data_IF_907490343494
#
_entry.id   IF_907490343494
#
_cell.length_a   1.000
_cell.length_b   1.000
_cell.length_c   1.000
_cell.angle_alpha   90.00
_cell.angle_beta   90.00
_cell.angle_gamma   90.00
#
_symmetry.space_group_name_H-M   'P 1'
#
loop_
_entity.id
_entity.type
_entity.pdbx_description
1 polymer ?
#
# COMPACT_ATOMS: atom_id res chain seq x y z
N UNK A 1 4.82 15.22 -11.09
CA UNK A 1 4.15 14.67 -11.51
C UNK A 1 3.80 13.40 -12.09
N UNK A 2 3.59 12.32 -10.91
CA UNK A 2 3.48 10.89 -11.48
C UNK A 2 2.56 10.37 -11.48
N UNK A 3 1.79 10.41 -12.81
CA UNK A 3 0.79 9.79 -13.15
C UNK A 3 0.28 7.92 -12.60
N UNK A 4 1.19 7.50 -12.11
CA UNK A 4 0.76 6.51 -11.19
C UNK A 4 0.57 6.35 -10.07
N UNK A 5 0.89 7.72 -9.85
CA UNK A 5 -0.10 7.89 -7.84
C UNK A 5 -1.64 8.33 -8.78
N UNK A 6 -1.81 8.98 -9.51
CA UNK A 6 -3.14 9.19 -9.63
C UNK A 6 -3.87 7.99 -10.28
N UNK A 7 -3.00 7.10 -11.02
CA UNK A 7 -3.60 5.97 -11.29
C UNK A 7 -4.17 4.86 -10.01
N UNK A 8 -3.42 5.20 -9.06
CA UNK A 8 -3.92 4.13 -7.65
C UNK A 8 -5.84 4.98 -7.19
N UNK A 9 -6.06 6.25 -7.13
CA UNK A 9 -7.36 6.38 -6.90
C UNK A 9 -7.90 5.73 -8.09
N UNK A 10 -7.49 5.79 -9.58
CA UNK A 10 -8.77 6.11 -10.47
C UNK A 10 -8.70 4.33 -10.30
N UNK A 11 -7.65 2.99 -10.09
CA UNK A 11 -8.42 1.64 -9.79
C UNK A 11 -9.63 1.75 -9.23
N UNK A 12 -9.24 2.32 -7.48
CA UNK A 12 -10.13 2.54 -6.64
C UNK A 12 -11.33 2.56 -7.17
N UNK A 13 -11.60 3.77 -7.92
CA UNK A 13 -13.21 4.52 -8.49
C UNK A 13 -13.55 3.82 -9.15
N UNK A 14 -12.84 2.65 -10.45
CA UNK A 14 -13.18 1.85 -11.12
C UNK A 14 -14.02 0.76 -10.65
N UNK A 15 -13.20 0.62 -9.76
CA UNK A 15 -13.46 -1.04 -9.08
C UNK A 15 -14.83 -0.70 -8.17
N UNK A 16 -14.81 0.72 -7.05
CA UNK A 16 -15.75 0.99 -6.42
C UNK A 16 -17.56 0.80 -7.52
N UNK A 17 -17.08 1.27 -8.75
CA UNK A 17 -17.80 1.59 -9.47
C UNK A 17 -18.92 0.36 -10.05
N UNK A 18 -17.88 -0.82 -10.32
CA UNK A 18 -18.26 -2.57 -10.93
C UNK A 18 -19.15 -2.61 -9.28
N UNK A 19 -18.52 -2.85 -8.51
CA UNK A 19 -18.73 -3.33 -7.20
C UNK A 19 -19.78 -3.15 -6.62
N UNK A 20 -20.17 -1.58 -6.60
CA UNK A 20 -21.55 -1.30 -6.38
C UNK A 20 -22.84 -1.36 -7.58
N UNK A 21 -22.37 -1.28 -8.16
CA UNK A 21 -22.91 -1.89 -9.50
C UNK A 21 -24.01 -2.87 -9.22
N UNK A 22 -22.94 -4.09 -9.10
CA UNK A 22 -23.06 -5.70 -8.68
C UNK A 22 -24.03 -5.89 -7.88
N UNK A 23 -23.92 -5.20 -7.02
CA UNK A 23 -24.51 -4.75 -5.37
C UNK A 23 -25.52 -4.31 -5.38
N UNK A 24 -25.74 -3.76 -5.89
CA UNK A 24 -27.24 -3.15 -6.13
C UNK A 24 -28.40 -3.36 -7.13
N UNK A 25 -27.34 -4.35 -7.75
CA UNK A 25 -28.06 -5.65 -8.91
C UNK A 25 -28.21 -6.99 -7.96
N UNK A 26 -27.83 -6.57 -7.19
CA UNK A 26 -27.39 -8.52 -6.22
C UNK A 26 -27.19 -9.45 -7.00
N UNK A 27 -26.39 -9.42 -8.10
CA UNK A 27 -25.12 -9.95 -8.51
C UNK A 27 -23.98 -10.55 -8.06
N UNK A 28 -23.72 -11.52 -8.17
CA UNK A 28 -22.22 -11.97 -8.29
C UNK A 28 -21.21 -11.11 -8.30
N UNK A 29 -19.81 -11.01 -7.91
CA UNK A 29 -18.88 -10.18 -8.38
C UNK A 29 -18.02 -11.43 -9.05
N UNK A 30 -16.95 -11.11 -10.12
CA UNK A 30 -16.16 -11.65 -11.02
C UNK A 30 -15.24 -11.14 -11.35
N UNK A 31 -13.83 -11.74 -11.56
CA UNK A 31 -12.94 -10.92 -11.57
C UNK A 31 -12.32 -11.04 -13.36
N UNK A 32 -13.28 -11.82 -14.29
CA UNK A 32 -12.64 -11.24 -15.66
C UNK A 32 -13.65 -10.61 -16.00
N UNK A 33 -13.33 -9.30 -15.51
CA UNK A 33 -14.43 -8.08 -16.32
C UNK A 33 -13.33 -6.93 -17.37
N UNK A 34 -14.39 -6.41 -17.79
CA UNK A 34 -13.35 -5.39 -18.61
C UNK A 34 -12.88 -4.40 -17.55
N UNK A 35 -13.80 -4.06 -16.59
CA UNK A 35 -13.00 -2.88 -15.29
C UNK A 35 -11.75 -3.70 -14.76
N UNK A 36 -11.62 -4.76 -14.63
CA UNK A 36 -10.21 -5.52 -14.36
C UNK A 36 -9.70 -5.38 -15.21
N UNK A 37 -9.44 -5.82 -16.35
CA UNK A 37 -8.81 -5.87 -17.42
C UNK A 37 -8.35 -4.19 -17.58
N UNK A 38 -8.84 -2.86 -17.41
CA UNK A 38 -8.56 -1.84 -17.83
C UNK A 38 -7.45 -1.60 -16.41
N UNK A 39 -7.75 -2.14 -14.87
CA UNK A 39 -7.26 -2.27 -13.88
C UNK A 39 -5.66 -2.79 -14.43
N UNK A 40 -5.77 -4.22 -14.78
CA UNK A 40 -4.53 -4.96 -15.11
C UNK A 40 -3.29 -4.12 -15.79
N UNK A 41 -4.08 -3.62 -17.45
CA UNK A 41 -3.37 -3.17 -18.30
C UNK A 41 -2.87 -1.64 -17.79
N UNK A 42 -3.82 -0.72 -17.21
CA UNK A 42 -2.59 0.50 -15.84
C UNK A 42 -2.02 0.21 -14.91
N UNK A 43 -2.17 -1.27 -14.31
CA UNK A 43 -0.48 -2.15 -13.48
C UNK A 43 -0.05 -2.35 -14.38
N UNK A 44 0.15 -2.86 -15.40
CA UNK A 44 0.98 -3.31 -16.48
C UNK A 44 1.97 -2.72 -17.13
N UNK A 45 1.33 -1.08 -17.78
CA UNK A 45 2.27 -0.41 -17.53
C UNK A 45 2.62 -0.01 -17.24
N UNK A 46 2.41 0.35 -15.59
CA UNK A 46 3.17 0.92 -14.56
C UNK A 46 4.67 -0.40 -14.37
N UNK A 47 4.29 -2.06 -14.64
CA UNK A 47 5.55 -2.28 -14.02
C UNK A 47 6.24 -2.59 -15.92
N UNK A 48 5.49 -1.68 -16.47
CA UNK A 48 7.15 -1.07 -18.05
C UNK A 48 7.81 -0.38 -17.41
N UNK A 49 7.14 0.67 -16.71
CA UNK A 49 7.86 1.73 -15.92
C UNK A 49 9.09 1.14 -14.70
N UNK A 50 9.56 0.36 -14.77
CA UNK A 50 10.23 -0.94 -13.64
C UNK A 50 9.47 -0.49 -12.13
N UNK A 51 8.23 0.18 -12.02
CA UNK A 51 7.52 0.15 -10.71
C UNK A 51 6.64 -0.40 -10.04
N UNK A 52 7.11 -1.55 -9.57
CA UNK A 52 6.31 -2.94 -9.32
C UNK A 52 5.67 -2.48 -7.95
N UNK A 53 6.02 -1.87 -6.86
CA UNK A 53 5.56 -1.17 -5.83
C UNK A 53 4.14 -0.65 -6.30
N UNK A 54 3.92 0.50 -7.03
CA UNK A 54 3.01 1.28 -7.43
C UNK A 54 2.03 0.82 -7.99
N UNK A 55 2.64 -0.74 -9.44
CA UNK A 55 1.74 -1.51 -10.11
C UNK A 55 0.84 -2.51 -9.29
N UNK A 56 1.60 -3.01 -8.25
CA UNK A 56 1.17 -3.63 -6.67
C UNK A 56 -0.20 -3.13 -6.19
N UNK A 57 -0.06 -2.06 -6.15
CA UNK A 57 -1.09 -0.91 -5.12
C UNK A 57 -2.32 -1.25 -5.99
N UNK A 58 -2.15 -0.36 -7.34
CA UNK A 58 -3.13 -0.20 -8.50
C UNK A 58 -4.03 -1.46 -8.47
N UNK A 59 -2.91 -2.60 -8.94
CA UNK A 59 -4.05 -4.37 -9.52
C UNK A 59 -4.42 -4.49 -7.95
N UNK A 60 -3.43 -4.45 -6.63
CA UNK A 60 -4.17 -5.65 -5.37
C UNK A 60 -5.00 -4.83 -4.59
N UNK A 61 -4.96 -3.09 -4.22
CA UNK A 61 -6.02 -2.80 -3.67
C UNK A 61 -7.85 -3.15 -4.38
N UNK A 62 -7.71 -2.69 -5.48
CA UNK A 62 -9.06 -3.07 -6.47
C UNK A 62 -9.57 -4.53 -5.74
N UNK A 63 -8.43 -5.84 -5.89
CA UNK A 63 -8.58 -7.25 -5.80
C UNK A 63 -8.97 -7.16 -4.26
N UNK A 64 -8.16 -6.35 -3.06
CA UNK A 64 -8.56 -6.37 -2.04
C UNK A 64 -10.35 -6.32 -2.06
N UNK A 65 -10.19 -5.02 -2.55
CA UNK A 65 -11.70 -4.53 -2.50
C UNK A 65 -13.01 -5.57 -3.20
N UNK A 66 -12.65 -6.55 -3.96
CA UNK A 66 -13.61 -7.58 -4.28
C UNK A 66 -13.70 -8.23 -3.13
N UNK A 67 -12.63 -8.60 -3.20
CA UNK A 67 -12.68 -9.54 -1.70
C UNK A 67 -13.40 -9.48 -0.38
N UNK A 68 -13.21 -8.25 -0.12
CA UNK A 68 -14.17 -7.87 1.26
C UNK A 68 -15.46 -7.52 0.55
N UNK A 69 -15.66 -7.38 -0.44
CA UNK A 69 -17.16 -6.96 -1.11
C UNK A 69 -17.82 -8.83 -1.35
N UNK A 70 -17.07 -9.52 -0.76
CA UNK A 70 -17.72 -10.76 -1.07
C UNK A 70 -17.22 -11.87 -2.44
N UNK A 71 -16.30 -11.28 -2.88
CA UNK A 71 -15.84 -12.55 -4.24
C UNK A 71 -15.96 -13.83 -3.98
N UNK A 72 -16.27 -14.50 -4.75
CA UNK A 72 -16.46 -16.00 -4.76
C UNK A 72 -15.77 -16.80 -4.56
N UNK A 73 -15.29 -17.56 -3.21
CA UNK A 73 -14.21 -17.97 -3.06
C UNK A 73 -13.27 -19.32 -4.27
N UNK A 74 -13.85 -19.69 -5.24
CA UNK A 74 -13.84 -20.48 -6.37
C UNK A 74 -12.97 -18.92 -7.06
N UNK A 75 -13.49 -17.98 -6.83
CA UNK A 75 -12.61 -16.82 -7.64
C UNK A 75 -11.46 -16.23 -7.02
N UNK A 76 -11.26 -15.98 -5.91
CA UNK A 76 -10.16 -15.95 -4.84
C UNK A 76 -9.06 -17.42 -5.07
N UNK A 77 -9.26 -18.18 -5.04
CA UNK A 77 -8.39 -19.58 -5.55
C UNK A 77 -7.64 -18.95 -6.84
N UNK A 78 -8.75 -19.37 -7.81
CA UNK A 78 -7.88 -18.86 -8.77
C UNK A 78 -7.35 -17.53 -8.92
N UNK A 79 -7.33 -16.38 -8.23
CA UNK A 79 -6.56 -15.18 -8.30
C UNK A 79 -5.23 -16.03 -7.60
N UNK A 80 -5.30 -16.24 -6.36
CA UNK A 80 -4.00 -16.84 -5.16
C UNK A 80 -3.30 -17.74 -6.25
N UNK A 81 -3.87 -18.46 -7.15
CA UNK A 81 -3.05 -19.54 -7.96
C UNK A 81 -2.61 -18.89 -9.61
N UNK A 82 -3.26 -17.96 -9.77
CA UNK A 82 -2.51 -17.05 -11.11
C UNK A 82 -1.21 -16.32 -10.44
N UNK A 83 -1.70 -15.65 -8.90
CA UNK A 83 -0.51 -14.51 -8.53
C UNK A 83 0.54 -15.70 -8.22
N UNK A 84 0.26 -17.06 -7.60
CA UNK A 84 1.92 -17.98 -7.88
C UNK A 84 2.27 -18.02 -9.03
N UNK A 85 1.35 -18.70 -9.98
CA UNK A 85 2.25 -19.10 -11.11
C UNK A 85 2.96 -17.78 -11.85
N UNK A 86 2.26 -16.43 -11.93
CA UNK A 86 2.71 -15.24 -11.93
C UNK A 86 4.03 -14.88 -11.11
N UNK A 87 4.19 -15.11 -10.27
CA UNK A 87 5.02 -14.60 -9.66
C UNK A 87 6.25 -15.66 -9.54
N UNK A 88 6.38 -16.97 -10.17
CA UNK A 88 7.29 -18.25 -10.04
C UNK A 88 7.31 -17.68 -11.57
N UNK A 89 6.44 -17.12 -12.45
CA UNK A 89 7.38 -16.82 -14.01
C UNK A 89 8.13 -15.39 -14.06
N UNK A 90 7.77 -14.60 -13.12
CA UNK A 90 8.71 -13.38 -12.61
C UNK A 90 10.01 -13.45 -12.71
N UNK A 91 9.86 -14.29 -11.46
CA UNK A 91 11.06 -14.90 -10.60
C UNK A 91 11.85 -15.47 -10.87
N UNK A 92 11.81 -16.63 -12.11
CA UNK A 92 12.99 -17.38 -12.94
C UNK A 92 12.78 -16.51 -13.87
N UNK A 93 12.35 -15.41 -14.47
CA UNK A 93 12.76 -14.68 -15.73
C UNK A 93 13.69 -13.47 -15.26
N UNK A 94 14.18 -13.24 -14.26
CA UNK A 94 14.69 -12.41 -13.79
C UNK A 94 15.94 -12.73 -12.63
N UNK A 95 17.06 -12.85 -12.84
CA UNK A 95 17.90 -13.67 -11.76
C UNK A 95 18.12 -12.51 -10.42
N UNK A 96 17.43 -11.16 -10.39
CA UNK A 96 17.79 -10.03 -9.63
C UNK A 96 16.83 -10.05 -8.42
N UNK A 97 15.33 -10.61 -8.73
CA UNK A 97 14.13 -11.19 -8.54
C UNK A 97 14.34 -12.05 -7.06
N UNK A 98 14.75 -13.28 -7.68
CA UNK A 98 15.05 -14.20 -6.72
C UNK A 98 16.09 -13.90 -6.08
N UNK A 99 17.15 -13.23 -5.98
CA UNK A 99 18.41 -12.69 -5.19
C UNK A 99 17.73 -11.25 -4.12
N UNK A 100 16.74 -10.95 -4.55
CA UNK A 100 15.50 -10.31 -3.82
C UNK A 100 14.93 -11.13 -2.86
N UNK A 101 14.42 -12.23 -3.19
CA UNK A 101 13.64 -12.99 -2.29
C UNK A 101 14.39 -14.12 -1.31
N UNK A 102 16.02 -14.19 -1.47
CA UNK A 102 17.11 -15.12 -0.65
C UNK A 102 17.46 -13.90 0.57
N UNK A 103 17.49 -12.13 0.00
CA UNK A 103 17.76 -11.57 1.04
C UNK A 103 16.73 -10.94 2.06
N UNK A 104 15.65 -11.25 1.54
CA UNK A 104 14.45 -11.10 2.38
C UNK A 104 14.89 -12.15 3.86
N UNK A 105 15.45 -13.06 3.11
CA UNK A 105 15.00 -14.18 4.38
C UNK A 105 16.38 -13.99 5.26
N UNK A 106 17.91 -13.87 4.39
CA UNK A 106 18.99 -13.44 4.97
C UNK A 106 19.44 -11.90 4.90
N UNK A 107 19.44 -11.12 5.18
CA UNK A 107 19.37 -9.50 4.12
C UNK A 107 20.76 -9.28 4.94
N UNK A 108 21.58 -10.37 5.72
CA UNK A 108 23.13 -9.93 6.38
C UNK A 108 24.23 -10.34 5.15
N UNK A 109 23.62 -11.64 4.47
CA UNK A 109 24.38 -12.68 3.45
C UNK A 109 24.92 -11.49 2.78
N UNK A 110 24.21 -10.56 2.04
CA UNK A 110 24.52 -9.59 1.37
C UNK A 110 24.18 -7.93 1.65
N UNK A 111 25.16 -7.59 2.78
CA UNK A 111 24.47 -6.42 3.43
C UNK A 111 25.30 -5.03 2.50
N UNK A 112 25.89 -5.34 1.70
CA UNK A 112 26.53 -4.69 1.03
C UNK A 112 26.02 -4.53 -0.40
N UNK A 113 24.81 -4.96 -1.18
CA UNK A 113 24.73 -5.08 -2.21
C UNK A 113 22.74 -5.01 -1.91
N UNK A 114 22.96 -6.36 -2.74
CA UNK A 114 21.38 -6.30 -2.35
C UNK A 114 20.15 -6.33 -1.23
N UNK A 115 21.07 -6.58 0.12
CA UNK A 115 20.36 -6.64 1.38
C UNK A 115 20.84 -5.26 2.09
N UNK A 116 21.54 -4.40 1.36
CA UNK A 116 22.25 -2.77 1.81
C UNK A 116 20.89 -2.25 2.01
N UNK A 117 19.73 -2.04 1.40
CA UNK A 117 18.42 -1.24 2.37
C UNK A 117 17.80 -1.78 3.50
N UNK A 118 17.34 -3.25 3.71
CA UNK A 118 17.29 -4.00 4.38
C UNK A 118 17.91 -3.77 5.58
N UNK A 119 19.16 -3.83 5.56
CA UNK A 119 20.11 -3.96 6.67
C UNK A 119 20.17 -3.16 7.07
N UNK A 120 20.15 -1.37 6.76
CA UNK A 120 20.32 -0.32 7.09
C UNK A 120 19.17 -0.08 7.70
N UNK A 121 17.93 -0.43 6.86
CA UNK A 121 16.33 -0.05 7.62
C UNK A 121 16.55 -0.63 8.98
N UNK A 122 16.84 -2.09 9.18
CA UNK A 122 16.96 -2.60 10.58
C UNK A 122 17.64 -1.97 11.24
N UNK A 123 18.66 -1.82 11.17
CA UNK A 123 19.63 -1.22 11.72
C UNK A 123 19.15 0.23 12.60
N UNK A 124 18.66 1.10 11.36
CA UNK A 124 18.13 2.51 11.94
C UNK A 124 17.04 2.10 12.55
N UNK A 125 16.17 1.33 12.48
CA UNK A 125 15.16 1.02 13.51
C UNK A 125 15.72 0.64 14.97
N UNK A 126 16.41 -0.39 14.99
CA UNK A 126 17.46 -0.85 16.40
C UNK A 126 17.75 0.14 16.58
N UNK A 127 18.60 0.93 16.40
CA UNK A 127 19.26 2.10 16.97
C UNK A 127 18.04 3.34 17.69
N UNK A 128 17.30 3.46 17.67
CA UNK A 128 16.30 3.67 17.63
C UNK A 128 15.68 4.06 19.64
N UNK A 129 16.19 2.62 20.02
CA UNK A 129 15.67 1.99 21.31
C UNK A 129 14.27 2.32 21.78
N UNK A 130 14.17 2.30 23.17
CA UNK A 130 12.67 2.86 23.30
C UNK A 130 12.50 4.35 23.44
N UNK A 131 13.29 5.14 22.98
CA UNK A 131 12.87 6.77 22.89
C UNK A 131 13.46 7.37 21.92
N UNK A 132 14.19 6.93 20.70
CA UNK A 132 15.16 7.59 19.82
C UNK A 132 16.32 8.18 20.41
N UNK A 133 17.06 8.81 19.18
CA UNK A 133 18.12 9.39 19.33
C UNK A 133 18.06 11.01 19.81
N UNK A 134 16.59 10.89 19.36
CA UNK A 134 16.44 12.91 19.25
C UNK A 134 16.02 12.97 17.85
N UNK A 135 14.13 14.37 17.90
CA UNK A 135 14.80 14.57 16.60
C UNK A 135 15.56 15.16 15.67
N UNK A 136 15.75 15.23 14.40
CA UNK A 136 17.18 15.48 13.90
C UNK A 136 18.21 15.27 14.22
N UNK A 137 18.60 14.28 14.72
CA UNK A 137 20.08 13.31 15.37
C UNK A 137 20.12 12.60 14.34
N UNK A 138 19.18 11.77 13.86
CA UNK A 138 18.82 10.58 13.32
C UNK A 138 20.47 10.30 12.39
N UNK A 139 21.24 9.57 12.12
CA UNK A 139 22.79 9.46 11.77
C UNK A 139 22.25 8.96 10.02
N UNK A 140 21.10 8.13 10.07
CA UNK A 140 21.13 7.63 8.59
C UNK A 140 20.42 8.40 7.99
N UNK A 141 20.25 9.48 8.15
CA UNK A 141 19.74 10.94 7.22
C UNK A 141 21.13 11.51 6.05
N UNK A 142 22.20 10.90 6.39
CA UNK A 142 23.37 11.54 6.01
C UNK A 142 23.93 10.52 4.51
N UNK A 143 23.07 10.13 4.05
CA UNK A 143 23.79 9.69 2.62
C UNK A 143 23.54 7.86 2.96
N UNK A 144 23.63 7.29 4.36
CA UNK A 144 23.78 5.70 4.90
C UNK A 144 22.62 5.03 4.03
N UNK A 145 21.55 5.25 3.61
CA UNK A 145 20.12 4.75 3.29
C UNK A 145 19.77 4.94 2.28
N UNK A 146 19.86 4.68 0.97
CA UNK A 146 19.10 5.15 -0.49
C UNK A 146 17.55 5.11 -0.31
N UNK A 147 16.84 5.85 -0.53
CA UNK A 147 15.76 6.31 -0.26
C UNK A 147 14.96 6.85 1.15
N UNK A 148 16.11 6.79 1.89
CA UNK A 148 15.83 7.62 3.27
C UNK A 148 14.54 8.48 3.36
N UNK A 149 14.34 9.18 2.46
CA UNK A 149 13.34 10.17 2.53
C UNK A 149 12.11 9.58 1.83
N UNK A 150 12.02 9.27 1.40
CA UNK A 150 10.80 8.48 0.45
C UNK A 150 10.55 7.42 1.19
N UNK A 151 10.55 5.90 0.40
CA UNK A 151 10.32 4.64 0.98
C UNK A 151 10.79 3.99 2.34
N UNK A 152 12.01 4.77 3.10
CA UNK A 152 12.34 4.34 4.41
C UNK A 152 12.21 5.60 5.38
N UNK A 153 11.05 6.35 4.92
CA UNK A 153 10.92 7.36 5.93
C UNK A 153 10.65 7.11 7.17
N UNK A 154 9.82 5.50 7.53
CA UNK A 154 9.72 5.52 8.32
C UNK A 154 10.81 4.74 9.57
N UNK A 155 12.02 3.89 9.05
CA UNK A 155 13.33 3.40 9.34
C UNK A 155 13.88 4.72 10.10
N UNK A 156 13.77 6.25 9.75
CA UNK A 156 14.35 7.15 10.51
C UNK A 156 13.89 7.92 11.15
N UNK A 157 12.68 7.58 11.12
CA UNK A 157 11.67 7.94 12.21
C UNK A 157 11.45 7.64 13.39
N UNK A 158 11.85 6.27 13.18
CA UNK A 158 11.88 5.11 14.43
C UNK A 158 13.24 5.27 14.73
N UNK A 159 14.39 5.72 14.42
CA UNK A 159 15.48 5.68 14.92
C UNK A 159 15.42 7.20 15.11
N UNK A 160 14.50 8.27 15.70
CA UNK A 160 14.57 9.38 15.96
C UNK A 160 13.61 9.74 16.97
N UNK A 161 12.26 8.71 16.93
CA UNK A 161 11.63 8.82 18.13
C UNK A 161 11.61 7.67 19.04
N UNK A 162 12.22 6.34 18.60
CA UNK A 162 12.08 5.25 19.28
C UNK A 162 11.05 4.68 18.94
N UNK A 163 10.71 2.92 19.73
CA UNK A 163 9.74 1.86 19.71
C UNK A 163 8.74 2.88 19.94
N UNK A 164 8.40 3.92 20.74
CA UNK A 164 7.47 4.49 21.41
C UNK A 164 6.72 5.76 19.96
N UNK A 165 7.81 6.33 19.63
CA UNK A 165 7.54 6.46 18.06
C UNK A 165 6.44 5.66 16.77
N UNK A 166 7.42 4.25 16.97
CA UNK A 166 6.51 3.67 16.27
C UNK A 166 5.23 2.72 16.36
N UNK A 167 5.49 2.88 17.84
CA UNK A 167 3.57 2.03 18.16
C UNK A 167 2.42 3.57 17.86
N UNK A 168 3.30 4.89 18.31
CA UNK A 168 2.41 5.76 17.93
C UNK A 168 1.93 6.66 16.56
N UNK A 169 2.72 5.66 15.18
CA UNK A 169 2.36 5.78 13.78
C UNK A 169 1.52 4.54 13.82
N UNK A 170 1.53 3.37 14.32
CA UNK A 170 0.74 2.03 14.24
C UNK A 170 -0.92 2.68 14.40
N UNK A 171 -0.87 3.27 16.28
CA UNK A 171 -2.08 3.86 16.35
C UNK A 171 -2.42 4.24 15.77
N UNK A 172 -2.14 5.92 15.06
CA UNK A 172 -2.60 6.60 14.10
C UNK A 172 -3.00 6.13 12.67
N UNK A 173 -2.76 5.16 12.23
CA UNK A 173 -3.50 4.00 11.24
C UNK A 173 -4.91 3.55 11.33
N UNK A 174 -4.28 2.76 12.85
CA UNK A 174 -5.35 1.93 13.54
C UNK A 174 -6.87 3.27 13.42
N UNK A 175 -6.65 3.72 13.91
CA UNK A 175 -7.14 4.83 14.89
C UNK A 175 -8.19 5.90 12.91
N UNK A 176 -7.52 5.66 11.90
CA UNK A 176 -7.61 5.93 10.52
C UNK A 176 -8.68 5.05 10.15
N UNK A 177 -8.28 3.84 10.16
CA UNK A 177 -9.16 2.77 9.53
C UNK A 177 -10.23 2.52 10.39
N UNK A 178 -10.24 2.97 11.54
CA UNK A 178 -11.20 2.87 12.46
C UNK A 178 -12.50 4.39 12.06
N UNK A 179 -12.14 4.84 11.90
CA UNK A 179 -12.43 6.30 11.46
C UNK A 179 -13.37 6.12 10.00
N UNK A 180 -12.46 5.75 9.11
CA UNK A 180 -13.02 5.48 7.47
C UNK A 180 -14.10 4.39 7.45
N UNK A 181 -13.91 2.95 8.14
CA UNK A 181 -14.50 2.25 8.46
C UNK A 181 -16.01 2.90 8.70
N UNK A 182 -15.96 3.65 9.87
CA UNK A 182 -16.91 4.33 10.52
C UNK A 182 -17.80 4.91 9.41
N UNK A 183 -17.25 5.60 8.35
CA UNK A 183 -17.81 6.34 7.02
C UNK A 183 -18.06 5.21 6.33
N UNK A 184 -17.66 4.82 5.85
CA UNK A 184 -18.24 3.76 4.89
C UNK A 184 -19.55 2.68 4.97
N UNK A 185 -19.78 2.43 6.70
CA UNK A 185 -20.75 2.22 7.16
C UNK A 185 -21.65 3.05 7.11
N UNK A 186 -21.99 4.42 7.27
CA UNK A 186 -22.86 5.50 7.44
C UNK A 186 -22.54 6.07 5.88
N UNK A 187 -22.73 5.27 4.86
CA UNK A 187 -22.11 6.05 3.36
C UNK A 187 -23.64 6.30 3.19
N UNK A 188 -24.17 6.90 2.25
CA UNK A 188 -25.68 7.12 2.12
C UNK A 188 -26.00 6.06 0.59
N UNK A 189 -25.12 5.49 -0.69
CA UNK A 189 -24.83 4.93 -1.51
C UNK A 189 -24.29 3.95 -1.33
N UNK A 190 -24.27 3.22 -2.14
CA UNK A 190 -23.67 1.65 -2.33
C UNK A 190 -22.35 1.76 -3.18
N UNK A 191 -22.35 2.81 -3.78
CA UNK A 191 -20.89 3.63 -4.20
C UNK A 191 -20.05 4.20 -3.35
N UNK A 192 -20.70 4.90 -2.71
CA UNK A 192 -19.52 5.90 -1.50
C UNK A 192 -19.52 5.09 -0.59
N UNK A 193 -20.12 4.34 0.21
CA UNK A 193 -20.02 2.64 1.11
C UNK A 193 -18.51 2.02 0.34
N UNK A 194 -18.51 1.42 -0.96
CA UNK A 194 -17.34 0.57 -1.39
C UNK A 194 -16.23 1.82 -1.67
N UNK A 195 -16.49 3.08 -2.31
CA UNK A 195 -15.54 3.89 -2.35
C UNK A 195 -14.66 4.35 -0.94
N UNK A 196 -15.50 4.79 0.04
CA UNK A 196 -14.89 5.10 1.43
C UNK A 196 -13.97 4.03 1.72
N UNK A 197 -14.32 2.41 1.66
CA UNK A 197 -13.78 1.43 1.54
C UNK A 197 -11.99 1.12 1.26
N UNK A 198 -12.22 1.65 -0.56
CA UNK A 198 -10.99 1.74 -1.08
C UNK A 198 -10.07 2.33 -1.24
N UNK A 199 -10.41 3.63 -0.53
CA UNK A 199 -9.71 4.73 0.12
C UNK A 199 -9.08 4.21 1.16
N UNK A 200 -9.61 3.64 2.74
CA UNK A 200 -9.41 2.79 3.80
C UNK A 200 -7.80 2.05 3.43
N UNK A 201 -8.63 0.90 2.35
CA UNK A 201 -7.56 -0.40 2.15
C UNK A 201 -6.32 0.76 1.07
N UNK A 202 -6.42 1.71 0.23
CA UNK A 202 -5.30 1.94 -0.15
C UNK A 202 -4.11 3.02 1.32
N UNK A 203 -4.95 3.67 1.84
CA UNK A 203 -4.23 4.30 2.90
C UNK A 203 -3.63 3.38 3.73
N UNK A 204 -4.35 2.26 4.20
CA UNK A 204 -3.68 0.92 5.72
C UNK A 204 -2.82 0.19 4.80
N UNK A 205 -3.76 -0.27 3.63
CA UNK A 205 -2.70 -1.09 2.95
C UNK A 205 -1.51 -0.76 2.57
N UNK A 206 -1.59 0.03 1.85
CA UNK A 206 -0.10 1.05 1.85
C UNK A 206 0.98 0.75 2.53
N UNK A 207 0.17 1.49 4.13
CA UNK A 207 0.81 1.85 5.01
C UNK A 207 1.39 0.35 5.72
N UNK A 208 0.81 -0.78 5.43
CA UNK A 208 0.81 -1.94 5.98
C UNK A 208 2.32 -2.79 5.26
N UNK A 209 2.28 -2.49 3.48
CA UNK A 209 2.70 -2.99 2.88
C UNK A 209 3.98 -2.09 3.03
N UNK A 210 4.55 -0.84 3.70
CA UNK A 210 5.54 0.30 3.67
C UNK A 210 6.20 -0.54 4.93
N UNK A 211 5.31 -0.83 6.28
CA UNK A 211 6.07 -1.35 7.41
C UNK A 211 6.48 -2.77 7.41
N UNK A 212 5.99 -3.94 6.48
CA UNK A 212 6.61 -4.83 6.50
C UNK A 212 7.70 -4.93 6.04
N UNK A 213 8.00 -3.85 4.50
CA UNK A 213 9.16 -3.91 3.73
C UNK A 213 10.10 -3.09 4.47
N UNK A 214 9.86 -2.17 5.33
CA UNK A 214 10.63 -1.11 6.42
C UNK A 214 11.18 -2.29 7.56
N UNK A 215 10.49 -3.18 8.31
CA UNK A 215 10.67 -4.25 8.78
C UNK A 215 11.41 -5.48 8.37
N UNK A 216 11.28 -5.57 6.84
CA UNK A 216 12.60 -6.98 6.76
C UNK A 216 11.72 -7.95 6.69
N UNK A 217 10.04 -7.84 6.63
CA UNK A 217 9.04 -8.96 6.59
C UNK A 217 9.02 -9.34 4.88
N UNK A 218 8.96 -8.61 4.22
CA UNK A 218 8.59 -8.71 2.98
C UNK A 218 9.65 -7.71 1.54
N UNK A 219 10.30 -8.24 0.70
CA UNK A 219 11.42 -7.36 -0.40
C UNK A 219 10.95 -6.26 -0.67
N UNK A 220 12.18 -5.23 -0.84
CA UNK A 220 11.89 -4.09 -0.91
C UNK A 220 11.68 -3.49 -2.45
N UNK A 221 10.08 -2.86 -2.20
CA UNK A 221 9.79 -3.08 -3.67
C UNK A 221 9.28 -1.03 -4.00
N UNK A 222 9.62 -0.44 -2.89
CA UNK A 222 9.81 0.85 -2.86
C UNK A 222 7.66 1.60 -2.99
N UNK A 223 7.94 1.09 -2.11
CA UNK A 223 6.28 1.46 -1.74
C UNK A 223 6.47 2.48 -0.56
N UNK A 224 5.97 3.77 -0.53
CA UNK A 224 6.15 5.27 0.18
C UNK A 224 4.97 4.53 1.13
N UNK A 225 5.59 5.47 2.43
CA UNK A 225 4.61 5.34 3.85
C UNK A 225 3.64 6.90 3.07
N UNK A 226 2.03 6.53 3.42
CA UNK A 226 1.86 7.60 3.62
C UNK A 226 1.46 8.74 4.64
N UNK A 227 1.09 10.19 4.04
CA UNK A 227 1.78 11.25 5.17
C UNK A 227 3.49 11.06 5.83
N UNK A 228 4.14 10.30 5.97
CA UNK A 228 5.25 10.53 6.42
C UNK A 228 6.24 10.36 5.44
N UNK A 229 6.65 9.43 4.57
CA UNK A 229 7.15 9.90 3.14
C UNK A 229 7.07 10.84 2.18
N UNK A 230 8.17 11.45 2.03
CA UNK A 230 8.46 12.44 0.88
C UNK A 230 8.20 11.96 -0.45
N UNK A 231 6.81 12.78 -1.18
CA UNK A 231 6.77 12.54 -2.23
C UNK A 231 5.31 13.67 -2.62
N UNK A 232 5.87 14.66 -3.40
CA UNK A 232 4.88 15.92 -3.62
C UNK A 232 3.58 15.22 -4.06
N UNK A 233 3.50 14.90 -5.34
CA UNK A 233 2.58 13.84 -5.70
C UNK A 233 1.46 13.35 -4.92
N UNK A 234 2.29 11.85 -4.32
CA UNK A 234 1.93 11.15 -3.77
C UNK A 234 1.22 11.66 -2.34
N UNK A 235 1.31 12.79 -1.93
CA UNK A 235 1.13 13.80 -0.57
C UNK A 235 -0.26 14.26 -0.83
N UNK A 236 -0.12 14.91 -2.06
CA UNK A 236 -1.46 15.77 -2.76
C UNK A 236 -2.95 14.63 -3.43
N UNK A 237 -1.84 13.52 -4.00
CA UNK A 237 -3.33 12.34 -3.95
C UNK A 237 -4.26 11.74 -2.85
N UNK A 238 -3.05 11.90 -1.93
CA UNK A 238 -3.65 11.10 -0.53
C UNK A 238 -4.28 12.45 0.31
N UNK A 239 -3.96 13.22 0.15
CA UNK A 239 -5.24 14.45 0.76
C UNK A 239 -6.45 14.39 -0.28
N UNK A 240 -6.41 14.36 -1.38
CA UNK A 240 -7.54 14.35 -2.49
C UNK A 240 -8.57 13.33 -2.09
N UNK A 241 -7.75 11.82 -1.86
CA UNK A 241 -8.63 10.82 -1.19
C UNK A 241 -8.99 10.91 0.02
N UNK A 242 -8.30 11.61 1.62
CA UNK A 242 -9.08 11.74 2.24
C UNK A 242 -9.91 12.60 1.98
N UNK A 243 -10.28 13.83 1.24
CA UNK A 243 -11.27 14.75 0.90
C UNK A 243 -12.17 13.99 0.40
N UNK A 244 -11.89 12.96 -0.46
CA UNK A 244 -13.40 12.49 -1.19
C UNK A 244 -14.13 11.50 0.22
N UNK A 245 -13.00 10.60 1.24
CA UNK A 245 -13.41 10.01 2.21
C UNK A 245 -14.25 11.28 3.21
N UNK A 246 -13.94 12.56 3.70
CA UNK A 246 -14.68 12.98 4.18
C UNK A 246 -16.56 13.96 3.50
N UNK A 247 -16.29 13.72 2.16
CA UNK A 247 -17.65 14.34 1.20
C UNK A 247 -18.44 13.01 1.66
N UNK A 248 -17.96 11.87 1.28
CA UNK A 248 -19.05 10.91 1.43
C UNK A 248 -19.59 10.62 2.82
N UNK A 249 -18.89 11.08 3.85
CA UNK A 249 -18.90 10.83 5.25
C UNK A 249 -20.07 12.03 5.43
N UNK A 250 -19.65 13.48 5.13
CA UNK A 250 -20.56 14.29 4.90
C UNK A 250 -22.55 13.93 4.38
N UNK A 251 -22.04 12.92 2.91
CA UNK A 251 -23.40 12.89 2.37
C UNK A 251 -23.96 11.99 3.24
N UNK A 252 -23.43 10.89 3.88
CA UNK A 252 -24.25 9.80 4.90
C UNK A 252 -25.00 10.55 5.63
N UNK A 253 -24.30 11.75 6.94
CA UNK A 253 -24.95 12.41 7.51
C UNK A 253 -26.37 13.13 7.21
N UNK A 254 -26.36 13.91 5.92
CA UNK A 254 -27.45 14.50 5.55
C UNK A 254 -28.70 13.81 5.07
N UNK A 255 -28.38 12.39 5.20
CA UNK A 255 -29.12 11.35 4.50
C UNK A 255 -29.96 10.52 5.33
N UNK A 256 -29.40 10.67 6.77
CA UNK A 256 -30.35 10.09 7.64
C UNK A 256 -31.18 10.92 8.52
#
# INVERSE_FOLDING_TARGET
FQPAEMAKLVSIMIAASYIALQVKRARELDLFTVQMGIIAAIAGLTELEPDLGTATIIFGIPLAMLIVAGLRRERVLQLLLMGVVGAAVMIFREPYRLERLKITYDPWSDAQNYGYQTVQSLSAIGSGELTGMGLGVGVSKYDYLPEAHTDFAFAIFCQENGFLGAIFVFLLFAAFAVYAARIANKARDEYGQVLAMGIMLLIVGQAIANLLMVGGMTPVVGIPLPFISYGGTSLIITMAAIGILVNVGKQGEKGG
#
